data_IF_635534594376
#
_entry.id   IF_635534594376
#
_cell.length_a   1.000
_cell.length_b   1.000
_cell.length_c   1.000
_cell.angle_alpha   90.00
_cell.angle_beta   90.00
_cell.angle_gamma   90.00
#
_symmetry.space_group_name_H-M   'P 1'
#
loop_
_entity.id
_entity.type
_entity.pdbx_description
1 polymer ?
#
# COMPACT_ATOMS: atom_id res chain seq x y z
N UNK A 1 -3.45 14.39 1.90
CA UNK A 1 -3.48 13.01 1.64
C UNK A 1 -4.61 11.98 2.45
N UNK A 2 -5.55 11.28 2.01
CA UNK A 2 -6.45 10.73 2.97
C UNK A 2 -6.54 9.63 3.69
N UNK A 3 -4.81 9.18 3.10
CA UNK A 3 -4.25 7.99 4.26
C UNK A 3 -3.08 8.21 5.03
N UNK A 4 -3.02 7.68 6.20
CA UNK A 4 -1.71 7.94 7.26
C UNK A 4 -1.02 6.81 6.94
N UNK A 5 0.19 6.74 6.34
CA UNK A 5 1.17 5.92 6.86
C UNK A 5 2.05 5.43 8.20
N UNK A 6 2.40 4.56 8.52
CA UNK A 6 3.65 4.05 9.32
C UNK A 6 4.67 4.79 9.45
N UNK A 7 5.10 5.22 9.69
CA UNK A 7 7.09 5.79 9.36
C UNK A 7 8.35 5.15 9.95
N UNK A 8 7.20 3.71 10.85
CA UNK A 8 8.29 3.01 11.58
C UNK A 8 8.54 1.96 10.60
N UNK A 9 7.80 1.59 9.89
CA UNK A 9 7.83 0.72 8.80
C UNK A 9 9.09 0.90 8.22
N UNK A 10 10.28 0.05 7.57
CA UNK A 10 11.30 0.11 7.38
C UNK A 10 11.31 -1.48 6.46
N UNK A 11 11.58 -1.20 4.81
CA UNK A 11 11.70 -2.09 4.17
C UNK A 11 13.00 -1.90 3.46
N UNK A 12 13.83 -3.16 2.95
CA UNK A 12 14.68 -3.19 2.55
C UNK A 12 14.39 -3.15 1.15
N UNK A 13 15.19 -2.18 0.53
CA UNK A 13 15.36 -1.57 -1.21
C UNK A 13 14.90 -3.08 -1.99
N UNK A 14 15.54 -3.97 -1.66
CA UNK A 14 16.17 -5.20 -2.46
C UNK A 14 14.07 -6.01 -2.55
N UNK A 15 13.70 -5.79 -1.92
CA UNK A 15 12.41 -5.86 -1.26
C UNK A 15 10.94 -5.10 -1.63
N UNK A 16 11.65 -4.08 -1.68
CA UNK A 16 11.02 -3.08 -2.68
C UNK A 16 10.79 -2.76 -4.36
N UNK A 17 11.75 -3.35 -4.52
CA UNK A 17 12.19 -3.38 -6.05
C UNK A 17 11.68 -4.34 -7.02
N UNK A 18 11.75 -5.63 -5.93
CA UNK A 18 11.44 -6.99 -6.38
C UNK A 18 9.82 -6.95 -6.36
N UNK A 19 9.04 -6.13 -5.33
CA UNK A 19 7.32 -5.82 -5.18
C UNK A 19 6.80 -5.41 -6.05
N UNK A 20 8.26 -4.07 -7.09
CA UNK A 20 7.59 -2.98 -7.83
C UNK A 20 7.42 -3.63 -9.44
N UNK A 21 8.27 -4.88 -9.72
CA UNK A 21 8.62 -5.71 -10.68
C UNK A 21 7.32 -6.65 -10.52
N UNK A 22 6.96 -7.04 -9.92
CA UNK A 22 5.64 -7.99 -9.37
C UNK A 22 4.50 -7.27 -9.76
N UNK A 23 4.11 -5.94 -9.75
CA UNK A 23 3.09 -5.54 -9.59
C UNK A 23 2.74 -4.68 -11.03
N UNK A 24 4.30 -4.31 -11.43
CA UNK A 24 4.47 -4.07 -12.89
C UNK A 24 4.25 -5.13 -14.03
N UNK A 25 3.97 -6.13 -13.61
CA UNK A 25 3.98 -7.40 -14.13
C UNK A 25 2.59 -8.09 -14.75
N UNK A 26 2.16 -8.00 -13.03
CA UNK A 26 0.91 -8.77 -12.98
C UNK A 26 -0.59 -7.91 -12.33
N UNK A 27 0.01 -6.60 -12.25
CA UNK A 27 -0.68 -5.74 -11.26
C UNK A 27 -1.16 -5.99 -9.71
N UNK A 28 -1.74 -5.43 -9.46
CA UNK A 28 -1.96 -5.94 -7.34
C UNK A 28 -2.87 -6.88 -7.55
N UNK A 29 -2.72 -8.10 -7.18
CA UNK A 29 -3.53 -9.23 -6.77
C UNK A 29 -4.33 -9.31 -5.92
N UNK A 30 -3.59 -8.78 -4.87
CA UNK A 30 -4.21 -8.34 -3.50
C UNK A 30 -3.73 -6.83 -2.88
N UNK A 31 -5.87 -6.42 -2.32
CA UNK A 31 -5.78 -5.69 -2.13
C UNK A 31 -5.13 -5.22 -0.72
N UNK A 32 -5.20 -3.90 -0.36
CA UNK A 32 -4.99 -3.44 1.34
C UNK A 32 -5.62 -3.41 1.36
N UNK A 33 -5.59 -3.53 2.99
CA UNK A 33 -6.62 -3.72 4.27
C UNK A 33 -6.46 -2.49 4.78
N UNK A 34 -7.39 -1.58 5.12
CA UNK A 34 -7.84 -0.24 5.56
C UNK A 34 -8.77 -0.02 6.43
N UNK A 35 -9.15 0.60 7.99
CA UNK A 35 -9.80 0.80 8.83
C UNK A 35 -9.86 2.57 8.42
N UNK A 36 -11.14 3.32 9.11
CA UNK A 36 -11.82 4.11 9.02
C UNK A 36 -11.61 4.93 10.14
N UNK A 37 -10.85 5.75 10.28
CA UNK A 37 -10.59 6.48 12.07
C UNK A 37 -11.08 7.63 12.26
N UNK A 38 -12.48 7.58 11.50
CA UNK A 38 -13.30 8.72 11.54
C UNK A 38 -13.06 9.70 10.75
N UNK A 39 -11.95 9.97 10.48
CA UNK A 39 -11.49 11.43 9.71
C UNK A 39 -10.89 10.98 8.50
N UNK A 40 -9.83 9.78 8.52
CA UNK A 40 -8.51 9.08 7.44
C UNK A 40 -8.63 7.76 7.85
N UNK A 41 -8.65 7.59 6.34
CA UNK A 41 -8.08 6.01 6.29
C UNK A 41 -6.80 5.68 6.80
N UNK A 42 -6.47 4.96 7.61
CA UNK A 42 -5.30 4.17 7.99
C UNK A 42 -5.19 2.48 7.32
N UNK A 43 -4.16 2.42 7.11
CA UNK A 43 -4.12 0.90 6.29
C UNK A 43 -3.65 -0.01 7.67
N UNK A 44 -4.21 -1.07 7.76
CA UNK A 44 -4.10 -1.98 8.61
C UNK A 44 -2.85 -2.94 8.08
N UNK A 45 -3.07 -3.48 6.85
CA UNK A 45 -1.99 -4.53 6.28
C UNK A 45 -1.91 -4.10 4.75
N UNK A 46 -1.19 -3.91 4.26
CA UNK A 46 -0.41 -3.98 2.65
C UNK A 46 0.05 -2.57 2.69
N UNK A 47 0.99 -2.41 3.67
CA UNK A 47 1.58 -0.87 3.75
C UNK A 47 2.69 -0.77 2.75
N UNK A 48 3.40 -2.20 2.99
CA UNK A 48 4.42 -2.28 1.38
C UNK A 48 3.89 -2.09 0.01
N UNK A 49 2.82 -2.92 -0.04
CA UNK A 49 2.54 -2.42 -1.43
C UNK A 49 1.75 -1.02 -1.59
N UNK A 50 1.20 -0.33 -0.85
CA UNK A 50 0.85 1.02 -0.58
C UNK A 50 1.74 1.91 -1.13
N UNK A 51 3.24 1.75 -0.88
CA UNK A 51 4.12 1.85 -0.96
C UNK A 51 5.01 2.14 -2.31
N UNK A 52 4.84 0.66 -3.08
CA UNK A 52 5.21 0.42 -4.23
C UNK A 52 4.66 1.20 -5.10
N UNK A 53 2.84 0.91 -4.74
CA UNK A 53 1.95 1.62 -5.52
C UNK A 53 2.10 3.32 -5.63
N UNK A 54 2.68 4.10 -4.89
CA UNK A 54 3.16 5.55 -4.70
C UNK A 54 4.34 5.53 -5.49
N UNK A 55 4.86 4.64 -5.58
CA UNK A 55 6.78 4.56 -5.88
C UNK A 55 6.35 4.88 -7.54
N UNK A 56 5.53 3.57 -8.13
CA UNK A 56 4.57 3.86 -9.19
C UNK A 56 4.07 4.54 -9.77
N UNK A 57 3.90 5.52 -9.11
CA UNK A 57 3.07 6.96 -9.20
C UNK A 57 1.75 6.02 -9.75
N UNK A 58 1.16 5.34 -9.40
CA UNK A 58 -0.56 4.48 -9.59
C UNK A 58 -1.17 5.07 -8.64
N UNK A 59 -2.69 6.08 -9.65
CA UNK A 59 -3.35 6.94 -8.91
C UNK A 59 -4.37 6.45 -7.67
N UNK A 60 -4.44 5.19 -7.74
CA UNK A 60 -5.50 4.11 -7.38
C UNK A 60 -5.43 2.94 -6.89
N UNK A 61 -5.26 2.47 -5.51
CA UNK A 61 -4.87 1.15 -5.14
C UNK A 61 -6.48 0.49 -4.90
N UNK A 62 -6.59 -0.88 -5.07
CA UNK A 62 -7.64 -1.79 -4.91
C UNK A 62 -7.42 -1.85 -2.89
N UNK A 63 -8.55 -1.79 -2.50
CA UNK A 63 -8.52 -1.68 -0.76
C UNK A 63 -9.90 -2.22 -0.12
N UNK A 64 -9.64 -2.82 0.79
CA UNK A 64 -10.77 -3.41 1.80
C UNK A 64 -11.18 -2.61 3.22
N UNK A 65 -11.84 -2.64 3.26
CA UNK A 65 -12.47 -1.99 4.86
C UNK A 65 -12.38 -2.41 5.56
N UNK A 66 -11.84 -2.81 6.54
CA UNK A 66 -12.38 -3.39 7.71
C UNK A 66 -12.62 -2.75 8.80
N UNK A 67 -13.65 -3.28 9.61
CA UNK A 67 -14.71 -2.91 10.62
C UNK A 67 -13.96 -3.20 12.04
#
# INVERSE_FOLDING_TARGET
>A
EKIKPNLRLIYSRESIEWLCYSIKSQGMLEPIQIWFDGENFRIWDGEKRWRVCKILKINWVKAIIVE
#
